data_IF_531241788318
#
_entry.id   IF_531241788318
#
_cell.length_a   1.000
_cell.length_b   1.000
_cell.length_c   1.000
_cell.angle_alpha   90.00
_cell.angle_beta   90.00
_cell.angle_gamma   90.00
#
_symmetry.space_group_name_H-M   'P 1'
#
loop_
_entity.id
_entity.type
_entity.pdbx_description
1 polymer ?
#
# COMPACT_ATOMS: atom_id res chain seq x y z
N UNK A 1 38.49 -15.00 36.42
CA UNK A 1 37.48 -15.74 37.23
C UNK A 1 36.38 -16.51 36.31
N UNK A 2 36.99 -17.30 35.69
CA UNK A 2 36.54 -18.77 35.90
C UNK A 2 34.97 -19.24 36.52
N UNK A 3 33.89 -19.73 35.64
CA UNK A 3 33.79 -21.03 35.30
C UNK A 3 32.43 -21.00 35.25
N UNK A 4 31.81 -22.17 33.92
CA UNK A 4 31.46 -23.29 34.44
C UNK A 4 31.28 -23.72 33.14
N UNK A 5 32.34 -24.99 32.52
CA UNK A 5 32.24 -25.96 31.82
C UNK A 5 31.43 -27.08 32.68
N UNK A 6 31.01 -28.18 31.80
CA UNK A 6 30.65 -29.08 32.27
C UNK A 6 29.43 -29.50 32.53
N UNK A 7 28.79 -30.11 31.01
CA UNK A 7 27.71 -31.73 31.47
C UNK A 7 27.47 -32.08 30.48
N UNK A 8 28.31 -32.63 29.25
CA UNK A 8 27.96 -34.00 28.32
C UNK A 8 28.77 -34.96 29.09
N UNK A 9 27.33 -35.87 29.81
CA UNK A 9 27.57 -37.48 29.89
C UNK A 9 26.84 -38.39 29.12
N UNK A 10 27.30 -38.70 28.26
CA UNK A 10 27.46 -39.85 27.53
C UNK A 10 26.39 -41.18 28.24
N UNK A 11 25.27 -41.96 27.57
CA UNK A 11 25.15 -43.14 27.73
C UNK A 11 24.96 -43.71 26.60
N UNK A 12 25.74 -44.79 26.35
CA UNK A 12 25.35 -46.00 24.88
C UNK A 12 25.02 -47.07 26.33
N UNK A 13 24.25 -47.71 25.41
CA UNK A 13 23.20 -49.39 25.85
C UNK A 13 22.84 -50.07 24.35
N UNK A 14 23.38 -50.46 24.27
CA UNK A 14 23.44 -51.76 23.26
C UNK A 14 22.01 -53.02 23.34
N UNK A 15 21.10 -53.06 22.15
CA UNK A 15 21.00 -54.29 21.59
C UNK A 15 20.03 -54.95 22.58
N UNK A 16 19.18 -56.15 21.54
CA UNK A 16 19.27 -56.76 20.53
C UNK A 16 18.42 -56.79 19.02
N UNK A 17 19.51 -57.36 18.64
CA UNK A 17 18.17 -58.06 17.17
C UNK A 17 17.09 -58.67 17.19
N UNK A 18 16.63 -58.98 15.99
CA UNK A 18 15.11 -59.47 15.48
C UNK A 18 14.67 -58.79 14.73
N UNK A 19 14.98 -60.03 13.55
CA UNK A 19 13.77 -60.70 12.48
C UNK A 19 13.05 -59.66 11.40
N UNK A 20 13.90 -60.03 10.24
CA UNK A 20 13.33 -59.56 8.76
C UNK A 20 11.95 -60.07 9.03
N UNK A 21 11.12 -59.37 8.42
CA UNK A 21 9.41 -59.63 7.80
C UNK A 21 9.49 -58.66 6.87
N UNK A 22 9.96 -58.94 5.52
CA UNK A 22 9.34 -58.52 4.32
C UNK A 22 7.76 -58.60 3.94
N UNK A 23 7.01 -56.97 4.29
CA UNK A 23 5.74 -56.75 3.71
C UNK A 23 5.77 -55.95 2.98
N UNK A 24 5.17 -56.51 1.84
CA UNK A 24 5.19 -55.57 0.12
C UNK A 24 4.32 -54.71 0.95
N UNK A 25 4.52 -53.41 0.40
CA UNK A 25 3.73 -52.30 0.60
C UNK A 25 3.76 -51.68 -1.10
N UNK A 26 1.95 -51.78 -1.02
CA UNK A 26 1.56 -51.36 -2.84
C UNK A 26 2.52 -49.58 -2.62
N UNK A 27 2.55 -49.28 -4.01
CA UNK A 27 3.42 -48.51 -4.42
C UNK A 27 2.44 -47.45 -4.75
N UNK A 28 1.52 -46.89 -3.60
CA UNK A 28 0.95 -45.60 -3.89
C UNK A 28 1.81 -44.26 -4.84
N UNK A 29 1.51 -44.00 -5.99
CA UNK A 29 1.70 -42.99 -6.25
C UNK A 29 1.29 -41.84 -5.93
N UNK A 30 2.10 -41.02 -4.86
CA UNK A 30 2.29 -39.40 -4.18
C UNK A 30 2.75 -38.52 -5.44
N UNK A 31 1.73 -38.19 -6.00
CA UNK A 31 2.33 -36.71 -6.85
C UNK A 31 2.75 -35.79 -5.27
N UNK A 32 3.81 -35.60 -4.93
CA UNK A 32 3.87 -34.79 -4.03
C UNK A 32 3.31 -33.34 -4.35
N UNK A 33 2.75 -32.17 -3.56
CA UNK A 33 1.96 -31.10 -4.21
C UNK A 33 3.51 -30.35 -4.76
N UNK A 34 2.71 -29.84 -6.18
CA UNK A 34 3.85 -28.83 -6.78
C UNK A 34 4.53 -27.78 -5.63
N UNK A 35 6.11 -27.63 -5.77
CA UNK A 35 6.80 -26.49 -5.22
C UNK A 35 6.05 -25.09 -5.27
N UNK A 36 5.17 -24.71 -4.92
CA UNK A 36 4.35 -23.69 -5.12
C UNK A 36 5.61 -22.46 -4.82
N UNK A 37 5.88 -21.99 -5.63
CA UNK A 37 7.41 -20.97 -6.10
C UNK A 37 6.57 -19.86 -4.97
N UNK A 38 7.59 -19.57 -4.16
CA UNK A 38 7.11 -18.58 -2.74
C UNK A 38 6.71 -17.47 -4.30
N UNK A 39 5.93 -17.02 -3.93
CA UNK A 39 4.96 -15.84 -4.86
C UNK A 39 5.99 -14.26 -4.80
N UNK A 40 6.35 -14.11 -6.23
CA UNK A 40 7.63 -13.38 -5.90
C UNK A 40 6.98 -11.98 -5.40
N UNK A 41 7.63 -10.91 -4.90
CA UNK A 41 6.93 -9.70 -4.53
C UNK A 41 6.34 -8.91 -5.97
N UNK A 42 5.35 -8.34 -5.58
CA UNK A 42 4.67 -8.15 -7.38
C UNK A 42 5.75 -7.20 -7.61
N UNK A 43 6.50 -7.34 -8.84
CA UNK A 43 7.26 -6.74 -9.62
C UNK A 43 6.60 -5.64 -10.51
N UNK A 44 7.09 -4.63 -10.69
CA UNK A 44 5.89 -3.55 -11.10
C UNK A 44 6.01 -4.34 -13.07
N UNK A 45 4.97 -4.28 -13.01
CA UNK A 45 4.79 -4.70 -15.32
C UNK A 45 5.72 -3.91 -16.14
N UNK A 46 6.29 -4.05 -16.88
CA UNK A 46 7.39 -3.54 -17.73
C UNK A 46 7.20 -2.50 -17.98
N UNK A 47 5.19 -2.30 -18.95
CA UNK A 47 4.92 -1.54 -19.58
C UNK A 47 4.23 -0.05 -18.49
N UNK A 48 4.19 -0.40 -17.16
CA UNK A 48 3.97 0.44 -16.24
C UNK A 48 5.17 1.44 -16.06
N UNK A 49 6.54 0.66 -15.56
CA UNK A 49 7.93 1.22 -15.29
C UNK A 49 7.84 2.32 -16.88
N UNK A 50 7.96 1.50 -18.31
CA UNK A 50 8.50 2.43 -19.08
C UNK A 50 6.94 3.87 -19.52
N UNK A 51 5.63 3.64 -18.79
CA UNK A 51 5.25 4.78 -18.67
C UNK A 51 5.59 6.22 -17.80
N UNK A 52 6.26 5.49 -16.62
CA UNK A 52 6.55 6.16 -15.80
C UNK A 52 7.60 7.19 -16.39
N UNK A 53 8.78 6.27 -16.92
CA UNK A 53 10.36 6.85 -17.53
C UNK A 53 9.92 7.61 -18.75
N UNK A 54 8.48 7.36 -19.46
CA UNK A 54 7.58 8.40 -20.76
C UNK A 54 7.37 9.74 -20.28
N UNK A 55 6.52 9.46 -18.95
CA UNK A 55 5.98 10.85 -18.11
C UNK A 55 7.06 11.59 -17.83
N UNK A 56 8.38 11.28 -17.03
CA UNK A 56 9.29 11.55 -16.35
C UNK A 56 9.77 12.62 -17.34
N UNK A 57 10.22 11.85 -18.86
CA UNK A 57 10.84 13.14 -19.62
C UNK A 57 10.05 14.23 -20.34
N UNK A 58 8.70 13.58 -20.04
CA UNK A 58 7.72 14.95 -20.43
C UNK A 58 7.34 16.00 -19.59
N UNK A 59 7.34 15.28 -18.12
CA UNK A 59 7.52 16.64 -16.89
C UNK A 59 9.13 17.55 -16.92
N UNK A 60 9.98 16.51 -17.27
CA UNK A 60 11.14 17.13 -17.18
C UNK A 60 11.25 18.69 -18.69
N UNK A 61 10.50 18.79 -19.96
CA UNK A 61 10.20 19.52 -20.55
C UNK A 61 9.28 20.35 -20.77
N UNK A 62 8.44 19.99 -19.51
CA UNK A 62 7.02 21.06 -18.89
C UNK A 62 7.12 20.68 -17.68
N UNK A 63 8.19 21.30 -16.57
CA UNK A 63 7.74 21.02 -15.34
C UNK A 63 6.72 21.29 -15.06
N UNK A 64 6.14 22.36 -15.21
CA UNK A 64 4.79 22.92 -14.46
C UNK A 64 3.64 22.55 -15.22
N UNK A 65 3.19 21.51 -15.89
CA UNK A 65 2.35 20.97 -16.31
C UNK A 65 1.64 19.69 -15.39
N UNK A 66 0.95 20.42 -14.49
CA UNK A 66 0.10 19.90 -13.74
C UNK A 66 -0.53 18.48 -14.08
N UNK A 67 -1.59 18.43 -15.32
CA UNK A 67 -1.72 17.62 -16.11
C UNK A 67 -0.94 16.25 -15.60
N UNK A 68 0.35 16.51 -16.66
CA UNK A 68 1.72 15.68 -16.50
C UNK A 68 1.82 15.09 -14.88
N UNK A 69 2.26 15.76 -13.68
CA UNK A 69 2.83 15.76 -12.51
C UNK A 69 1.80 15.09 -12.21
N UNK A 70 0.36 15.35 -12.09
CA UNK A 70 -1.06 14.05 -11.28
C UNK A 70 -0.84 12.94 -12.31
N UNK A 71 -0.51 12.82 -13.39
CA UNK A 71 -0.33 11.61 -14.28
C UNK A 71 0.98 10.73 -13.56
N UNK A 72 1.62 11.49 -13.68
CA UNK A 72 3.49 10.66 -13.14
C UNK A 72 2.85 10.25 -11.65
N UNK A 73 1.80 10.69 -10.18
CA UNK A 73 1.58 10.38 -9.21
C UNK A 73 0.62 9.54 -9.21
N UNK A 74 -0.24 9.37 -10.21
CA UNK A 74 -0.73 8.24 -10.19
C UNK A 74 -0.31 6.83 -11.00
N UNK A 75 0.86 7.07 -11.62
CA UNK A 75 1.41 5.74 -11.91
C UNK A 75 2.51 5.44 -10.82
N UNK A 76 2.96 5.84 -10.41
CA UNK A 76 4.05 6.13 -9.00
C UNK A 76 3.37 5.51 -7.64
N UNK A 77 1.91 5.86 -7.90
CA UNK A 77 0.97 5.11 -6.77
C UNK A 77 0.99 3.45 -7.31
N UNK A 78 0.30 3.25 -8.72
CA UNK A 78 0.58 2.07 -8.98
C UNK A 78 1.71 0.77 -8.91
N UNK A 79 2.85 2.05 -9.19
CA UNK A 79 4.33 1.24 -9.10
C UNK A 79 4.75 1.27 -7.12
N UNK A 80 3.68 1.51 -6.69
CA UNK A 80 3.95 1.62 -5.45
C UNK A 80 5.33 2.24 -4.38
N UNK A 81 5.50 3.40 -5.49
CA UNK A 81 6.90 4.34 -5.51
C UNK A 81 6.08 5.79 -4.67
N UNK A 82 5.55 5.59 -3.93
CA UNK A 82 5.53 6.41 -2.75
C UNK A 82 6.02 7.85 -2.51
N UNK A 83 7.61 7.69 -2.82
CA UNK A 83 8.39 8.81 -2.64
C UNK A 83 8.33 9.77 -3.76
N UNK A 84 8.55 8.84 -5.34
CA UNK A 84 8.19 9.72 -6.38
C UNK A 84 6.63 10.27 -6.62
N UNK A 85 5.52 9.39 -5.94
CA UNK A 85 4.03 10.28 -5.75
C UNK A 85 3.91 11.08 -5.09
N UNK A 86 4.61 11.68 -3.65
CA UNK A 86 4.73 12.63 -3.03
C UNK A 86 5.31 13.81 -3.86
N UNK A 87 6.53 13.60 -4.34
CA UNK A 87 7.21 14.38 -4.84
C UNK A 87 6.28 15.23 -6.22
N UNK A 88 5.66 14.25 -7.16
CA UNK A 88 5.32 14.75 -8.36
C UNK A 88 3.70 15.83 -8.10
N UNK A 89 3.27 15.06 -6.49
CA UNK A 89 2.35 15.86 -5.75
C UNK A 89 2.56 17.12 -5.39
N UNK A 90 3.61 17.21 -4.40
CA UNK A 90 4.35 18.29 -4.19
C UNK A 90 4.70 19.75 -5.36
N UNK A 91 5.38 19.02 -6.64
CA UNK A 91 5.53 19.82 -7.36
C UNK A 91 4.16 20.41 -8.18
N UNK A 92 2.94 19.95 -8.25
CA UNK A 92 1.47 20.36 -8.85
C UNK A 92 0.97 20.94 -7.73
N UNK A 93 1.07 20.96 -6.55
CA UNK A 93 0.85 21.86 -5.34
C UNK A 93 1.40 23.17 -5.52
N UNK A 94 2.69 22.86 -5.38
CA UNK A 94 3.49 24.78 -5.89
C UNK A 94 2.98 25.02 -6.79
N UNK A 95 2.82 24.19 -8.07
CA UNK A 95 2.30 25.21 -9.58
C UNK A 95 0.94 25.61 -9.35
N UNK A 96 -0.10 25.25 -8.67
CA UNK A 96 -1.07 25.09 -8.37
C UNK A 96 -2.07 24.23 -6.95
N UNK A 97 -2.07 25.50 -6.12
CA UNK A 97 -2.26 24.95 -4.87
C UNK A 97 -4.32 24.55 -4.41
N UNK A 98 -4.94 24.83 -5.84
CA UNK A 98 -6.19 24.64 -5.73
C UNK A 98 -6.52 23.22 -6.49
N UNK A 99 -5.55 22.67 -6.47
CA UNK A 99 -6.10 21.09 -7.41
C UNK A 99 -5.96 20.06 -6.05
N UNK A 100 -7.31 20.00 -6.22
CA UNK A 100 -7.97 18.85 -5.05
C UNK A 100 -7.31 17.36 -5.18
N UNK A 101 -7.18 17.05 -6.66
CA UNK A 101 -6.61 16.00 -6.65
C UNK A 101 -4.76 15.65 -6.37
N UNK A 102 -4.78 16.48 -6.72
CA UNK A 102 -2.90 16.61 -6.16
C UNK A 102 -3.04 16.49 -4.47
N UNK A 103 -3.73 17.25 -3.63
CA UNK A 103 -3.99 17.09 -2.41
C UNK A 103 -4.32 15.96 -2.10
N UNK A 104 -5.06 15.23 -2.70
CA UNK A 104 -5.75 14.04 -2.27
C UNK A 104 -4.64 12.42 -2.78
N UNK A 105 -3.95 12.31 -3.75
CA UNK A 105 -2.97 11.81 -4.11
C UNK A 105 -1.54 12.06 -3.00
N UNK A 106 -1.50 13.20 -2.65
CA UNK A 106 -0.17 13.91 -2.03
C UNK A 106 -1.07 12.69 -0.31
N UNK A 107 -1.85 12.90 -0.23
CA UNK A 107 -2.55 12.22 1.51
C UNK A 107 -2.13 11.06 1.04
N UNK A 108 -2.77 9.95 0.07
CA UNK A 108 -2.27 8.96 -0.23
C UNK A 108 -1.11 8.56 0.06
N UNK A 109 0.20 9.31 -0.67
CA UNK A 109 1.31 9.13 -0.52
C UNK A 109 1.93 9.13 1.00
N UNK A 110 1.50 10.06 1.67
CA UNK A 110 1.83 10.18 3.09
C UNK A 110 1.24 8.99 4.10
N UNK A 111 -0.19 8.63 3.63
CA UNK A 111 -0.34 7.19 4.72
C UNK A 111 0.36 6.46 4.24
N UNK A 112 0.74 5.99 3.06
CA UNK A 112 1.32 4.74 2.64
C UNK A 112 2.79 4.68 3.27
N UNK A 113 3.83 6.00 3.33
CA UNK A 113 5.00 6.29 4.15
C UNK A 113 4.55 6.47 5.26
N UNK A 114 3.59 6.52 6.20
CA UNK A 114 3.04 6.26 7.48
C UNK A 114 3.27 7.67 8.10
N UNK A 115 3.36 8.62 7.61
CA UNK A 115 3.58 9.85 7.80
C UNK A 115 2.04 10.76 8.21
N UNK A 116 1.48 10.09 9.45
CA UNK A 116 -0.06 10.29 9.82
C UNK A 116 -0.31 11.86 9.83
N UNK A 117 0.48 13.02 9.97
CA UNK A 117 0.73 14.10 10.43
C UNK A 117 0.26 14.59 8.98
N UNK A 118 1.03 14.66 8.07
CA UNK A 118 1.10 15.18 6.46
C UNK A 118 0.11 15.09 5.81
N UNK A 119 -0.54 13.33 5.92
CA UNK A 119 -1.21 12.58 5.59
C UNK A 119 -2.92 13.15 6.15
N UNK A 120 -3.50 13.53 7.57
CA UNK A 120 -3.99 14.60 7.58
C UNK A 120 -4.31 16.15 7.39
N UNK A 121 -3.13 16.64 7.37
CA UNK A 121 -3.28 18.28 6.62
C UNK A 121 -3.37 18.02 5.45
N UNK A 122 -3.11 17.38 4.48
CA UNK A 122 -3.24 17.10 3.06
C UNK A 122 -4.41 16.70 2.35
N UNK A 123 -5.36 15.58 3.45
CA UNK A 123 -6.64 15.23 3.20
C UNK A 123 -7.49 16.55 3.72
N UNK A 124 -7.09 17.00 4.90
CA UNK A 124 -7.91 18.41 5.31
C UNK A 124 -8.02 19.07 4.01
N UNK A 125 -6.54 19.59 3.30
CA UNK A 125 -6.75 20.24 2.50
C UNK A 125 -8.05 20.42 1.28
N UNK A 126 -7.54 18.85 0.68
CA UNK A 126 -8.73 18.57 -0.21
C UNK A 126 -9.66 17.94 0.07
N UNK A 127 -10.52 18.17 1.02
CA UNK A 127 -11.64 18.15 2.14
C UNK A 127 -12.35 19.93 1.58
N UNK A 128 -11.15 20.63 2.21
CA UNK A 128 -11.90 21.97 1.91
C UNK A 128 -11.83 22.79 0.77
N UNK A 129 -11.40 22.02 -0.25
CA UNK A 129 -11.47 22.31 -1.64
C UNK A 129 -12.75 22.20 -1.90
N UNK A 130 -12.36 20.73 -2.24
CA UNK A 130 -13.99 19.86 -2.34
C UNK A 130 -15.57 20.38 -1.62
N UNK A 131 -15.27 20.94 -0.76
CA UNK A 131 -16.51 21.82 -0.11
C UNK A 131 -16.63 23.27 -0.46
N UNK A 132 -15.45 23.53 -0.86
CA UNK A 132 -15.35 25.32 -1.23
C UNK A 132 -15.70 25.11 -3.51
N UNK A 133 -16.16 23.75 -4.01
CA UNK A 133 -15.91 24.09 -5.05
C UNK A 133 -17.23 23.04 -5.12
N UNK A 134 -17.94 23.81 -6.19
CA UNK A 134 -19.91 23.05 -6.65
C UNK A 134 -19.31 22.32 -7.74
N UNK A 135 -18.48 21.28 -7.56
CA UNK A 135 -17.97 20.30 -8.36
C UNK A 135 -17.92 18.81 -7.40
N UNK A 136 -18.48 17.56 -8.60
CA UNK A 136 -18.42 16.38 -8.51
C UNK A 136 -17.01 15.86 -8.28
N UNK A 137 -16.69 15.18 -7.22
CA UNK A 137 -15.53 14.32 -7.08
C UNK A 137 -15.74 13.10 -6.91
N UNK A 138 -15.40 12.06 -8.08
CA UNK A 138 -15.62 10.89 -7.73
C UNK A 138 -15.13 10.27 -6.92
N UNK A 139 -14.21 10.41 -6.08
CA UNK A 139 -13.72 9.85 -5.22
C UNK A 139 -13.36 10.80 -3.77
N UNK A 140 -14.56 11.22 -3.69
CA UNK A 140 -14.85 12.06 -2.73
C UNK A 140 -15.14 11.42 -1.38
N UNK A 141 -15.85 10.18 -1.29
CA UNK A 141 -15.97 9.12 -0.16
C UNK A 141 -14.30 8.53 0.20
N UNK A 142 -13.84 8.16 -0.99
CA UNK A 142 -12.60 7.74 -0.36
C UNK A 142 -11.63 8.52 0.15
N UNK A 143 -11.74 9.84 0.04
CA UNK A 143 -10.83 10.84 0.86
C UNK A 143 -11.40 11.59 2.06
N UNK A 144 -13.15 10.77 2.38
CA UNK A 144 -13.54 11.47 3.66
C UNK A 144 -13.04 10.31 4.53
N UNK A 145 -13.28 8.80 3.89
CA UNK A 145 -12.81 7.91 4.57
C UNK A 145 -11.40 7.73 5.03
N UNK A 146 -10.28 7.94 3.70
CA UNK A 146 -8.99 8.22 4.07
C UNK A 146 -8.36 9.16 5.29
N UNK A 147 -9.26 10.77 5.68
CA UNK A 147 -9.05 11.43 6.64
C UNK A 147 -9.99 10.43 8.07
N UNK A 148 -10.51 9.75 7.75
CA UNK A 148 -11.81 9.33 9.04
C UNK A 148 -10.61 8.63 9.88
N UNK A 149 -9.76 7.71 8.66
CA UNK A 149 -8.70 6.49 9.08
C UNK A 149 -7.65 7.07 9.99
N UNK A 150 -6.98 8.44 9.19
CA UNK A 150 -6.00 8.74 10.04
C UNK A 150 -6.78 9.38 11.24
N UNK A 151 -7.76 10.07 11.73
CA UNK A 151 -8.11 10.38 12.60
C UNK A 151 -8.28 9.58 14.09
N UNK A 152 -8.88 8.53 13.62
CA UNK A 152 -9.20 7.32 14.60
C UNK A 152 -7.26 6.81 15.13
N UNK A 153 -6.57 6.90 14.14
CA UNK A 153 -5.54 6.83 14.58
C UNK A 153 -4.20 7.01 15.79
N UNK A 154 -5.06 8.68 15.57
CA UNK A 154 -4.58 9.67 16.11
C UNK A 154 -5.65 10.05 17.60
N UNK A 155 -6.72 9.57 17.26
CA UNK A 155 -7.29 9.31 18.89
C UNK A 155 -8.84 10.33 18.92
N UNK A 156 -8.70 11.09 17.60
CA UNK A 156 -9.91 12.21 17.13
C UNK A 156 -10.82 11.46 17.00
N UNK A 157 -11.64 10.38 17.46
CA UNK A 157 -13.14 9.55 17.30
C UNK A 157 -14.25 10.36 17.00
N UNK A 158 -14.14 11.43 17.18
CA UNK A 158 -15.41 12.29 16.74
C UNK A 158 -14.92 13.13 15.34
N UNK A 159 -14.27 13.58 15.05
CA UNK A 159 -13.72 13.43 13.68
C UNK A 159 -13.82 12.40 12.35
N UNK A 160 -12.89 11.12 13.32
CA UNK A 160 -13.34 10.19 12.15
C UNK A 160 -14.84 9.71 12.01
N UNK A 161 -15.73 9.72 13.31
CA UNK A 161 -16.56 8.93 12.92
C UNK A 161 -17.58 10.18 12.00
N UNK A 162 -17.54 11.74 11.83
CA UNK A 162 -18.26 12.45 11.22
C UNK A 162 -17.71 12.24 9.84
N UNK A 163 -16.15 11.84 9.54
CA UNK A 163 -16.07 11.51 7.74
C UNK A 163 -16.37 9.96 7.25
N UNK A 164 -16.25 9.41 8.67
CA UNK A 164 -17.04 8.11 7.96
C UNK A 164 -18.59 8.05 7.55
N UNK A 165 -19.10 9.11 8.28
CA UNK A 165 -20.85 9.07 7.83
C UNK A 165 -21.11 10.02 6.44
N UNK A 166 -19.72 10.88 6.00
CA UNK A 166 -20.47 11.71 4.97
C UNK A 166 -19.61 11.15 3.97
N UNK A 167 -18.12 9.96 3.98
CA UNK A 167 -18.14 8.88 3.25
C UNK A 167 -18.85 7.99 2.39
N UNK A 168 -19.93 7.74 3.42
CA UNK A 168 -21.49 6.95 2.76
C UNK A 168 -22.15 7.61 2.23
N UNK A 169 -22.39 8.78 2.99
CA UNK A 169 -23.24 10.12 2.18
C UNK A 169 -22.87 10.46 1.02
N UNK A 170 -21.94 10.51 0.45
CA UNK A 170 -21.15 11.03 -0.87
C UNK A 170 -21.27 9.78 -1.93
N UNK A 171 -21.14 8.56 -1.27
CA UNK A 171 -20.82 7.57 -2.34
C UNK A 171 -22.02 7.60 -3.36
N UNK A 172 -21.98 7.26 -4.63
CA UNK A 172 -22.94 7.01 -5.51
C UNK A 172 -23.75 6.07 -5.79
N UNK A 173 -24.69 6.59 -5.44
CA UNK A 173 -25.88 5.15 -5.39
C UNK A 173 -25.51 3.93 -6.44
N UNK A 174 -25.04 2.73 -6.42
CA UNK A 174 -24.73 1.78 -7.25
C UNK A 174 -26.37 1.64 -7.74
N UNK A 175 -26.67 1.74 -9.14
CA UNK A 175 -27.64 1.06 -9.65
C UNK A 175 -28.10 -0.24 -9.14
N UNK A 176 -29.41 -1.06 -8.62
CA UNK A 176 -29.40 -2.45 -8.11
C UNK A 176 -29.14 -2.80 -9.51
N UNK A 177 -28.25 -4.34 -9.73
CA UNK A 177 -28.43 -4.75 -10.68
C UNK A 177 -29.84 -5.80 -10.56
#
# INVERSE_FOLDING_TARGET
MKLFSNLFKKKEKTGPEAAVVEEERPTFGAQGPADEEPAQPDEPSPSLLDAFNRLQQQVDESPEDTALLIRMAEIACQLKDYVAMQDACERAVVVDSSLLRAHHLYAEACQAQHDVINAIAMSTKAIMLLEGQDTTYPQAADLYRLRGELLMRVGDKAGAEADMQKSVSVEPVRPAR
#
